data_IF_508074315256
#
_entry.id   IF_508074315256
#
_cell.length_a   1.000
_cell.length_b   1.000
_cell.length_c   1.000
_cell.angle_alpha   90.00
_cell.angle_beta   90.00
_cell.angle_gamma   90.00
#
_symmetry.space_group_name_H-M   'P 1'
#
loop_
_entity.id
_entity.type
_entity.pdbx_description
1 polymer ?
#
# COMPACT_ATOMS: atom_id res chain seq x y z
N UNK A 1 -10.31 -0.52 -0.71
CA UNK A 1 -9.88 1.05 -0.68
C UNK A 1 -9.58 1.95 0.32
N UNK A 2 -8.77 2.64 0.74
CA UNK A 2 -8.29 2.60 1.83
C UNK A 2 -7.34 4.56 1.99
N UNK A 3 -7.66 5.58 2.25
CA UNK A 3 -7.82 6.93 2.20
C UNK A 3 -6.40 7.40 3.45
N UNK A 4 -5.73 7.76 2.91
CA UNK A 4 -4.77 8.85 3.88
C UNK A 4 -4.49 10.17 3.70
N UNK A 5 -4.16 11.17 4.46
CA UNK A 5 -3.62 12.17 4.63
C UNK A 5 -2.08 12.22 4.83
N UNK A 6 -1.48 12.55 4.13
CA UNK A 6 -0.54 12.59 4.07
C UNK A 6 0.64 13.60 4.07
N UNK A 7 1.48 14.29 5.37
CA UNK A 7 1.98 15.06 5.10
C UNK A 7 3.77 14.57 4.77
N UNK A 8 4.18 15.25 3.86
CA UNK A 8 5.99 15.30 3.44
C UNK A 8 6.24 16.14 4.07
N UNK A 9 6.96 15.83 5.03
CA UNK A 9 8.78 16.27 5.82
C UNK A 9 9.67 16.54 5.39
N UNK A 10 9.23 15.64 4.05
CA UNK A 10 11.30 15.42 3.46
C UNK A 10 11.46 16.39 2.91
N UNK A 11 12.58 16.87 1.70
CA UNK A 11 12.85 17.62 0.94
C UNK A 11 12.46 17.48 -0.87
N UNK A 12 12.09 16.26 -0.49
CA UNK A 12 12.28 15.64 -2.05
C UNK A 12 10.48 15.06 -2.12
N UNK A 13 10.27 15.54 -3.53
CA UNK A 13 8.54 15.17 -3.96
C UNK A 13 8.50 13.13 -3.67
N UNK A 14 7.66 12.57 -3.12
CA UNK A 14 7.55 11.45 -2.52
C UNK A 14 6.31 10.84 -3.10
N UNK A 15 6.52 9.21 -3.84
CA UNK A 15 5.05 8.80 -4.32
C UNK A 15 5.38 7.39 -3.42
N UNK A 16 4.15 6.67 -2.76
CA UNK A 16 3.85 5.16 -2.77
C UNK A 16 4.26 3.85 -3.82
N UNK A 17 4.80 3.58 -3.36
CA UNK A 17 5.81 2.05 -4.42
C UNK A 17 5.07 0.81 -3.76
N UNK A 18 5.12 0.96 -2.75
CA UNK A 18 4.46 -0.79 -2.20
C UNK A 18 3.67 -0.32 -0.94
N UNK A 19 2.92 -1.07 -0.75
CA UNK A 19 2.29 -1.70 0.55
C UNK A 19 2.33 -3.02 0.91
N UNK A 20 2.63 -3.07 2.15
CA UNK A 20 3.00 -4.14 2.75
C UNK A 20 2.19 -4.82 4.26
N UNK A 21 1.36 -6.16 3.71
CA UNK A 21 0.64 -6.92 4.81
C UNK A 21 0.88 -8.51 4.91
N UNK A 22 0.74 -8.35 6.15
CA UNK A 22 1.00 -10.36 6.35
C UNK A 22 1.49 -10.85 5.29
N UNK A 23 2.91 -10.39 5.25
CA UNK A 23 3.71 -11.16 4.00
C UNK A 23 3.32 -10.91 2.66
N UNK A 24 2.51 -9.94 2.87
CA UNK A 24 1.95 -10.17 1.40
C UNK A 24 2.65 -8.33 0.22
N UNK A 25 3.45 -8.23 -0.41
CA UNK A 25 4.10 -6.67 -0.85
C UNK A 25 2.39 -6.58 -2.20
N UNK A 26 1.95 -5.33 -1.92
CA UNK A 26 1.49 -5.09 -2.79
C UNK A 26 2.77 -3.70 -3.65
N UNK A 27 2.87 -3.90 -5.17
CA UNK A 27 3.66 -3.00 -5.56
C UNK A 27 2.72 -2.20 -6.84
N UNK A 28 3.40 -0.84 -6.66
CA UNK A 28 2.83 -0.33 -7.98
C UNK A 28 3.59 0.09 -8.99
N UNK A 29 3.59 -0.30 -10.17
CA UNK A 29 4.42 -0.91 -11.05
C UNK A 29 4.58 0.72 -12.16
N UNK A 30 4.13 1.89 -11.43
CA UNK A 30 4.32 2.76 -12.14
C UNK A 30 5.66 3.48 -11.24
N UNK A 31 6.09 2.79 -10.38
CA UNK A 31 7.41 3.09 -9.33
C UNK A 31 8.34 2.38 -9.43
N UNK A 32 7.94 1.15 -9.05
CA UNK A 32 8.90 -0.18 -8.68
C UNK A 32 8.44 -1.01 -9.95
N UNK A 33 9.85 -1.80 -10.36
CA UNK A 33 9.57 -3.00 -11.03
C UNK A 33 10.27 -4.59 -10.27
N UNK A 34 9.25 -4.95 -9.60
CA UNK A 34 9.12 -5.64 -8.54
C UNK A 34 8.61 -7.54 -9.25
N UNK A 35 9.57 -8.43 -9.32
CA UNK A 35 9.07 -9.49 -10.00
C UNK A 35 9.44 -10.42 -8.33
N UNK A 36 7.96 -11.71 -8.19
CA UNK A 36 8.16 -12.43 -7.20
C UNK A 36 10.00 -13.58 -7.35
N UNK A 37 10.27 -13.37 -6.72
CA UNK A 37 11.84 -14.50 -6.81
C UNK A 37 11.12 -16.24 -7.04
N UNK A 38 10.45 -16.62 -6.17
CA UNK A 38 10.13 -17.97 -6.77
C UNK A 38 8.59 -17.81 -5.69
N UNK A 39 7.62 -19.24 -5.93
CA UNK A 39 6.10 -19.26 -6.00
C UNK A 39 5.92 -18.93 -3.91
N UNK A 40 6.51 -18.96 -3.29
CA UNK A 40 7.00 -18.38 -2.13
C UNK A 40 7.07 -17.23 -1.59
N UNK A 41 7.19 -16.23 -2.97
CA UNK A 41 7.86 -14.84 -2.55
C UNK A 41 6.03 -14.26 -2.89
N UNK A 42 5.44 -14.09 -1.60
CA UNK A 42 4.19 -13.56 -2.23
C UNK A 42 4.55 -11.62 -2.44
N UNK A 43 4.24 -11.50 -3.29
CA UNK A 43 4.48 -10.21 -4.50
C UNK A 43 3.50 -10.27 -5.26
N UNK A 44 2.68 -8.75 -5.58
CA UNK A 44 1.37 -8.76 -6.10
C UNK A 44 1.57 -7.71 -7.16
N UNK A 45 2.98 -8.13 -8.24
CA UNK A 45 3.70 -6.80 -8.68
C UNK A 45 2.74 -5.68 -9.51
N UNK A 46 1.40 -5.95 -10.05
CA UNK A 46 0.86 -4.82 -10.30
C UNK A 46 -0.65 -4.67 -9.59
N UNK A 47 -0.48 -4.79 -8.31
CA UNK A 47 -1.76 -4.79 -7.62
C UNK A 47 -1.84 -3.90 -6.44
N UNK A 48 -0.84 -2.64 -6.57
CA UNK A 48 -1.09 -1.28 -5.76
C UNK A 48 -1.60 -0.64 -6.94
N UNK A 49 -2.47 0.46 -6.50
CA UNK A 49 -3.14 1.56 -7.38
C UNK A 49 -3.15 2.37 -6.76
N UNK A 50 -2.46 4.07 -7.21
CA UNK A 50 -2.82 4.99 -5.90
C UNK A 50 -3.29 5.92 -6.67
N UNK A 51 -3.77 7.13 -6.24
CA UNK A 51 -4.49 7.96 -6.89
C UNK A 51 -4.47 8.86 -5.75
N UNK A 52 -3.86 10.44 -6.41
CA UNK A 52 -3.36 11.50 -5.91
C UNK A 52 -1.84 12.27 -6.22
N UNK A 53 -1.06 11.45 -6.71
CA UNK A 53 -0.11 11.55 -7.72
C UNK A 53 1.53 11.66 -6.71
N UNK A 54 2.26 12.46 -6.79
CA UNK A 54 3.21 12.87 -6.03
C UNK A 54 3.10 13.91 -4.56
N UNK A 55 3.84 13.48 -3.85
CA UNK A 55 3.59 14.50 -2.95
C UNK A 55 4.81 15.23 -2.34
N UNK A 56 4.93 16.73 -2.79
CA UNK A 56 5.47 17.72 -2.98
C UNK A 56 6.04 17.65 -1.68
N UNK A 57 7.24 18.23 -1.07
CA UNK A 57 7.90 18.66 -0.19
C UNK A 57 7.11 19.81 0.79
N UNK A 58 6.39 19.76 2.26
CA UNK A 58 5.53 20.52 3.29
C UNK A 58 3.84 20.40 3.04
N UNK A 59 3.75 19.61 1.67
CA UNK A 59 2.22 19.55 1.54
C UNK A 59 1.62 18.31 2.11
N UNK A 60 0.32 18.71 2.76
CA UNK A 60 -0.72 18.03 3.01
C UNK A 60 -1.34 16.85 1.95
N UNK A 61 -1.07 15.87 1.54
CA UNK A 61 -2.24 15.50 0.11
C UNK A 61 -2.95 14.04 0.95
N UNK A 62 -4.23 14.27 0.65
CA UNK A 62 -5.03 13.21 0.36
C UNK A 62 -4.63 12.43 -0.85
N UNK A 63 -4.38 11.12 -0.26
CA UNK A 63 -4.08 9.82 -1.63
C UNK A 63 -4.85 8.62 -0.82
N UNK A 64 -5.79 8.63 -2.42
CA UNK A 64 -6.40 6.94 -1.96
C UNK A 64 -5.50 5.89 -2.52
N UNK A 65 -5.56 4.73 -2.23
CA UNK A 65 -4.99 3.11 -2.29
C UNK A 65 -5.95 2.57 -3.01
N UNK A 66 -6.06 1.59 -3.98
CA UNK A 66 -6.61 0.05 -4.06
C UNK A 66 -5.25 -1.02 -3.81
N UNK A 67 -5.64 -1.74 -2.99
CA UNK A 67 -4.72 -2.68 -3.00
C UNK A 67 -5.68 -4.07 -3.87
N UNK A 68 -5.56 -4.24 -5.07
CA UNK A 68 -6.77 -4.96 -5.44
C UNK A 68 -5.66 -6.55 -6.57
N UNK A 69 -5.95 -7.80 -5.54
CA UNK A 69 -5.06 -8.99 -6.38
C UNK A 69 -6.42 -10.07 -6.04
N UNK A 70 -6.36 -10.94 -7.25
CA UNK A 70 -6.96 -12.13 -6.49
C UNK A 70 -5.79 -12.91 -5.73
N UNK A 71 -4.50 -12.46 -5.34
CA UNK A 71 -4.20 -12.97 -4.60
C UNK A 71 -4.20 -12.99 -3.25
N UNK A 72 -4.82 -11.88 -3.08
CA UNK A 72 -5.73 -11.29 -1.80
C UNK A 72 -6.95 -12.25 -0.86
N UNK A 73 -7.31 -12.91 -2.23
CA UNK A 73 -8.46 -14.23 -2.01
C UNK A 73 -8.19 -15.25 -2.26
N UNK A 74 -6.90 -15.55 -2.72
CA UNK A 74 -6.20 -17.12 -2.93
C UNK A 74 -5.13 -17.03 -1.44
N UNK A 75 -5.09 -16.02 -1.01
CA UNK A 75 -3.72 -16.25 0.28
C UNK A 75 -4.95 -16.14 1.35
N UNK A 76 -6.77 -16.22 1.53
CA UNK A 76 -7.50 -16.26 2.39
C UNK A 76 -7.12 -14.99 2.96
N UNK A 77 -6.79 -13.77 2.95
CA UNK A 77 -7.37 -12.63 3.50
C UNK A 77 -8.12 -12.09 3.81
N UNK A 78 -9.38 -12.78 3.08
CA UNK A 78 -11.03 -12.34 3.66
C UNK A 78 -11.13 -13.20 4.49
N UNK A 79 -10.65 -13.97 5.57
CA UNK A 79 -10.39 -14.50 6.82
C UNK A 79 -11.23 -13.01 8.06
N UNK A 80 -9.84 -12.45 7.95
CA UNK A 80 -10.04 -10.74 8.67
C UNK A 80 -11.30 -10.00 8.92
N UNK A 81 -12.17 -10.41 7.79
CA UNK A 81 -13.45 -9.89 7.46
C UNK A 81 -14.33 -10.71 8.41
N UNK A 82 -14.06 -11.76 8.52
CA UNK A 82 -14.67 -12.03 9.99
C UNK A 82 -14.19 -11.87 11.34
N UNK A 83 -13.38 -11.39 11.46
CA UNK A 83 -13.18 -10.93 12.95
C UNK A 83 -13.81 -9.74 13.56
N UNK A 84 -14.63 -9.68 14.64
CA UNK A 84 -15.73 -9.22 15.41
C UNK A 84 -15.02 -7.34 15.09
N UNK A 85 -13.38 -7.55 15.42
CA UNK A 85 -12.46 -6.14 15.34
C UNK A 85 -11.72 -6.03 13.86
N UNK A 86 -12.58 -5.88 12.75
CA UNK A 86 -11.88 -5.66 11.72
C UNK A 86 -10.84 -4.78 11.74
N UNK A 87 -9.76 -4.70 12.30
CA UNK A 87 -8.89 -3.71 11.86
C UNK A 87 -7.37 -3.86 10.61
N UNK A 88 -7.03 -2.99 10.15
CA UNK A 88 -6.01 -3.27 9.11
C UNK A 88 -4.71 -2.75 9.78
N UNK A 89 -3.65 -3.15 9.61
CA UNK A 89 -2.19 -2.90 9.65
C UNK A 89 -1.28 -3.03 8.38
N UNK A 90 -0.51 -2.55 8.29
CA UNK A 90 0.54 -2.36 7.14
C UNK A 90 1.86 -1.60 7.34
N UNK A 91 2.19 -1.29 6.07
CA UNK A 91 3.58 -0.65 6.10
C UNK A 91 3.56 0.02 4.57
N UNK A 92 3.85 1.45 4.41
CA UNK A 92 3.80 2.28 3.14
C UNK A 92 4.79 2.25 3.01
N UNK A 93 5.63 2.45 1.90
CA UNK A 93 6.80 2.48 1.25
C UNK A 93 6.92 3.51 -0.06
N UNK A 94 7.29 4.67 0.64
CA UNK A 94 7.41 5.93 -0.35
C UNK A 94 8.47 5.59 -0.82
N UNK A 95 9.03 6.42 -1.85
CA UNK A 95 10.16 6.87 -2.67
C UNK A 95 10.16 7.80 -3.13
N UNK A 96 11.53 8.08 -3.10
CA UNK A 96 11.06 9.93 -3.84
C UNK A 96 12.44 9.77 -5.22
N UNK A 97 12.51 10.96 -5.86
CA UNK A 97 13.12 10.78 -7.29
C UNK A 97 14.42 10.17 -7.26
N UNK A 98 15.35 9.89 -6.23
CA UNK A 98 16.49 9.34 -6.08
C UNK A 98 16.52 8.01 -5.78
N UNK A 99 15.27 7.47 -5.51
CA UNK A 99 15.01 6.19 -5.18
C UNK A 99 14.85 6.01 -3.82
N UNK A 100 15.43 6.55 -3.06
CA UNK A 100 15.39 6.76 -1.41
C UNK A 100 14.01 6.56 -0.95
N UNK A 101 13.94 5.10 0.36
CA UNK A 101 12.85 4.64 0.56
C UNK A 101 13.04 5.14 1.83
N UNK A 102 11.38 5.27 1.99
CA UNK A 102 11.04 5.86 3.39
C UNK A 102 9.71 4.52 3.66
N UNK A 103 9.77 4.47 5.12
CA UNK A 103 8.44 3.50 5.24
C UNK A 103 7.99 3.96 7.02
N UNK A 104 6.18 3.72 6.54
CA UNK A 104 5.47 4.33 7.45
C UNK A 104 4.34 3.28 8.08
N UNK A 105 4.54 2.53 9.17
CA UNK A 105 3.46 2.11 9.53
C UNK A 105 2.23 2.73 9.43
N UNK A 106 1.06 2.50 8.84
CA UNK A 106 -0.25 2.14 9.91
C UNK A 106 -1.66 1.45 10.28
N UNK A 107 -1.98 1.59 10.71
CA UNK A 107 -2.74 0.77 11.53
C UNK A 107 -4.30 1.60 11.66
N UNK A 108 -5.63 0.61 11.08
CA UNK A 108 -6.85 1.33 11.40
C UNK A 108 -8.12 0.70 11.64
N UNK A 109 -9.24 1.12 11.32
CA UNK A 109 -10.61 0.18 11.19
C UNK A 109 -10.99 0.05 9.92
N UNK A 110 -10.69 -1.20 9.30
CA UNK A 110 -11.54 -1.95 7.90
C UNK A 110 -12.78 -1.47 7.76
N UNK A 111 -13.73 -1.10 7.17
CA UNK A 111 -15.09 -1.42 7.47
C UNK A 111 -15.30 -1.92 5.97
N UNK A 112 -16.02 -2.99 5.75
CA UNK A 112 -16.41 -3.88 4.84
C UNK A 112 -17.66 -3.18 4.38
N UNK A 113 -17.31 -2.90 2.82
CA UNK A 113 -18.56 -2.78 2.39
C UNK A 113 -19.21 -3.51 1.18
N UNK A 114 -20.49 -4.04 1.79
CA UNK A 114 -21.19 -5.06 1.04
C UNK A 114 -22.47 -4.24 0.15
N UNK A 115 -22.24 -5.05 -1.28
CA UNK A 115 -22.89 -4.38 -2.68
C UNK A 115 -23.69 -5.43 -3.20
#
# INVERSE_FOLDING_TARGET
MVEFDITNEGDSPIRIGEFAAGNLRFINPKILDVQPRDSHDLVASDALRVEGGAIHPGETKRVTIFADDALWETERMTTMIASPDAVVAGLLHFFDENGQRYLVEFGGPMIPVFG
#
